data_IF_331970665410
#
_entry.id   IF_331970665410
#
_cell.length_a   1.000
_cell.length_b   1.000
_cell.length_c   1.000
_cell.angle_alpha   90.00
_cell.angle_beta   90.00
_cell.angle_gamma   90.00
#
_symmetry.space_group_name_H-M   'P 1'
#
loop_
_entity.id
_entity.type
_entity.pdbx_description
1 polymer ?
#
# COMPACT_ATOMS: atom_id res chain seq x y z
N UNK A 1 14.00 13.76 19.80
CA UNK A 1 13.38 15.22 18.89
C UNK A 1 12.72 15.64 19.97
N UNK A 2 12.29 17.49 20.07
CA UNK A 2 11.52 17.78 20.92
C UNK A 2 9.58 17.53 20.69
N UNK A 3 9.28 17.33 21.99
CA UNK A 3 8.17 17.14 22.16
C UNK A 3 6.86 17.82 21.11
N UNK A 4 6.24 17.84 20.08
CA UNK A 4 5.46 18.82 19.61
C UNK A 4 3.92 17.91 19.31
N UNK A 5 3.32 19.02 19.20
CA UNK A 5 2.06 18.38 19.01
C UNK A 5 1.62 18.43 17.57
N UNK A 6 1.30 17.43 16.59
CA UNK A 6 0.65 16.97 15.62
C UNK A 6 -0.35 17.11 15.10
N UNK A 7 -1.56 17.33 14.55
CA UNK A 7 -2.53 17.84 13.76
C UNK A 7 -2.82 16.23 13.37
N UNK A 8 -4.10 15.65 13.59
CA UNK A 8 -4.11 14.10 12.02
C UNK A 8 -3.93 14.43 10.45
N UNK A 9 -3.89 16.03 10.25
CA UNK A 9 -3.29 15.75 8.41
C UNK A 9 -1.79 16.09 8.87
N UNK A 10 -1.17 16.53 9.96
CA UNK A 10 0.28 16.82 9.95
C UNK A 10 0.96 15.30 9.60
N UNK A 11 0.31 14.34 10.49
CA UNK A 11 0.37 12.75 11.11
C UNK A 11 0.25 11.85 9.99
N UNK A 12 -0.84 12.41 9.30
CA UNK A 12 -1.34 11.57 7.72
C UNK A 12 -0.22 11.89 6.87
N UNK A 13 0.03 13.01 6.74
CA UNK A 13 1.28 13.53 5.64
C UNK A 13 2.22 13.32 5.57
N UNK A 14 3.04 12.84 6.92
CA UNK A 14 3.75 11.98 7.36
C UNK A 14 3.87 10.47 6.69
N UNK A 15 2.58 9.58 6.76
CA UNK A 15 2.32 8.75 6.25
C UNK A 15 2.42 8.61 4.28
N UNK A 16 2.08 9.34 4.37
CA UNK A 16 1.72 9.91 2.66
C UNK A 16 3.38 10.23 1.84
N UNK A 17 4.03 10.82 2.46
CA UNK A 17 5.66 11.39 2.37
C UNK A 17 6.82 10.13 2.52
N UNK A 18 6.19 9.57 3.89
CA UNK A 18 6.49 7.74 4.21
C UNK A 18 6.78 6.99 3.20
N UNK A 19 5.45 7.24 2.39
CA UNK A 19 5.02 5.59 1.51
C UNK A 19 5.67 6.17 -0.03
N UNK A 20 5.65 7.67 -0.32
CA UNK A 20 6.39 8.03 -1.67
C UNK A 20 7.67 7.81 -1.60
N UNK A 21 8.25 8.29 -0.33
CA UNK A 21 10.09 7.74 -0.14
C UNK A 21 10.40 6.24 -0.25
N UNK A 22 9.29 5.34 0.43
CA UNK A 22 9.71 4.03 0.30
C UNK A 22 9.67 3.48 -0.09
N UNK A 23 8.39 3.70 -1.55
CA UNK A 23 7.92 3.04 -2.73
C UNK A 23 8.07 4.04 -3.52
N UNK A 24 9.49 4.50 -3.52
CA UNK A 24 9.51 5.33 -4.85
C UNK A 24 9.46 5.09 -6.76
N UNK A 25 9.45 3.30 -6.86
CA UNK A 25 9.76 2.67 -8.00
C UNK A 25 8.81 1.59 -7.47
N UNK A 26 8.68 0.77 -9.20
CA UNK A 26 7.78 -0.36 -9.03
C UNK A 26 8.68 -1.63 -8.44
N UNK A 27 10.32 -1.64 -8.27
CA UNK A 27 11.15 -2.25 -8.20
C UNK A 27 11.26 -2.24 -6.51
N UNK A 28 11.06 -1.09 -5.82
CA UNK A 28 11.19 -1.18 -4.33
C UNK A 28 9.46 -1.51 -4.04
N UNK A 29 8.66 -2.03 -4.60
CA UNK A 29 7.13 -2.16 -4.27
C UNK A 29 7.36 -4.00 -4.57
N UNK A 30 7.80 -4.51 -5.22
CA UNK A 30 7.85 -5.81 -6.06
C UNK A 30 9.06 -6.21 -4.70
N UNK A 31 10.02 -5.57 -4.24
CA UNK A 31 10.83 -6.42 -3.41
C UNK A 31 10.03 -6.17 -1.80
N UNK A 32 9.18 -5.44 -1.60
CA UNK A 32 8.70 -5.45 -0.37
C UNK A 32 7.54 -6.13 -0.44
N UNK A 33 6.96 -6.65 -1.50
CA UNK A 33 5.49 -7.29 -1.55
C UNK A 33 5.63 -8.45 -2.07
N UNK A 34 7.04 -8.96 -2.75
CA UNK A 34 7.21 -10.63 -3.66
C UNK A 34 6.18 -10.96 -3.50
N UNK A 35 5.87 -11.90 -2.19
CA UNK A 35 5.07 -12.71 -2.12
C UNK A 35 3.97 -12.55 -2.02
N UNK A 36 3.37 -11.61 -1.82
CA UNK A 36 1.84 -11.19 -1.71
C UNK A 36 1.78 -11.13 -3.31
N UNK A 37 2.35 -10.52 -4.05
CA UNK A 37 2.06 -10.25 -5.75
C UNK A 37 2.19 -11.26 -6.43
N UNK A 38 3.19 -12.23 -5.87
CA UNK A 38 3.66 -13.80 -6.82
C UNK A 38 2.28 -14.57 -6.51
N UNK A 39 1.70 -14.77 -5.62
CA UNK A 39 0.57 -15.04 -5.03
C UNK A 39 -0.92 -14.51 -6.38
N UNK A 40 -1.05 -13.80 -5.86
CA UNK A 40 -1.66 -12.77 -6.85
C UNK A 40 -1.93 -12.98 -8.65
N UNK A 41 -0.68 -13.06 -8.88
CA UNK A 41 -0.53 -13.34 -10.36
C UNK A 41 -0.26 -14.58 -10.19
N UNK A 42 -0.30 -15.69 -9.77
CA UNK A 42 -0.40 -17.16 -9.52
C UNK A 42 -2.09 -17.25 -9.89
N UNK A 43 -2.51 -16.56 -8.87
CA UNK A 43 -4.40 -17.01 -8.50
C UNK A 43 -4.96 -16.22 -9.93
N UNK A 44 -4.43 -15.42 -10.28
CA UNK A 44 -5.27 -14.87 -11.92
C UNK A 44 -4.85 -15.71 -13.06
N UNK A 45 -3.83 -16.51 -12.85
CA UNK A 45 -3.46 -17.09 -14.17
C UNK A 45 -4.43 -18.57 -14.70
N UNK A 46 -4.70 -18.96 -15.61
CA UNK A 46 -5.54 -20.19 -16.14
C UNK A 46 -4.87 -20.93 -15.98
N UNK A 47 -3.52 -21.13 -16.33
CA UNK A 47 -2.06 -21.76 -16.75
C UNK A 47 -0.91 -21.76 -15.30
N UNK A 48 -0.15 -23.35 -15.24
CA UNK A 48 0.96 -22.87 -14.52
C UNK A 48 2.09 -22.05 -15.51
N UNK A 49 1.86 -21.12 -14.53
CA UNK A 49 3.33 -20.11 -15.11
C UNK A 49 4.70 -20.53 -14.71
N UNK A 50 5.52 -20.57 -15.48
CA UNK A 50 7.05 -20.46 -15.15
C UNK A 50 7.65 -19.28 -13.84
N UNK A 51 9.01 -19.36 -13.69
CA UNK A 51 9.02 -18.12 -12.30
C UNK A 51 9.21 -17.21 -13.41
N UNK A 52 9.65 -17.28 -14.48
CA UNK A 52 10.17 -15.97 -15.29
C UNK A 52 9.01 -15.34 -15.67
N UNK A 53 7.83 -16.01 -15.78
CA UNK A 53 6.55 -15.32 -16.05
C UNK A 53 5.98 -14.57 -14.95
N UNK A 54 6.73 -15.55 -13.47
CA UNK A 54 5.78 -14.62 -12.54
C UNK A 54 6.37 -13.58 -12.39
N UNK A 55 7.69 -13.43 -12.45
CA UNK A 55 8.52 -12.58 -12.38
C UNK A 55 8.08 -11.28 -13.04
N UNK A 56 7.94 -11.23 -14.32
CA UNK A 56 7.64 -10.63 -15.34
C UNK A 56 5.85 -9.70 -14.91
N UNK A 57 5.21 -11.00 -14.83
CA UNK A 57 4.00 -10.23 -14.44
C UNK A 57 3.37 -9.86 -13.38
N UNK A 58 4.77 -10.37 -12.05
CA UNK A 58 4.78 -9.49 -10.90
C UNK A 58 5.17 -7.84 -11.06
N UNK A 59 6.37 -7.84 -11.77
CA UNK A 59 6.51 -6.27 -12.00
C UNK A 59 5.27 -5.27 -12.67
N UNK A 60 4.68 -6.36 -13.14
CA UNK A 60 3.74 -5.44 -14.09
C UNK A 60 2.70 -4.87 -13.06
N UNK A 61 2.11 -5.80 -12.16
CA UNK A 61 1.47 -5.62 -11.10
C UNK A 61 1.75 -4.44 -10.03
N UNK A 62 3.08 -4.71 -9.61
CA UNK A 62 3.93 -3.90 -9.07
C UNK A 62 3.72 -2.35 -10.14
N UNK A 63 4.10 -2.43 -10.98
CA UNK A 63 3.93 -0.81 -11.90
C UNK A 63 2.15 -0.15 -11.63
N UNK A 64 1.62 -1.07 -11.68
CA UNK A 64 0.23 -0.27 -11.71
C UNK A 64 0.09 -0.07 -10.14
N UNK A 65 0.50 -1.00 -9.15
CA UNK A 65 0.51 -0.29 -7.81
C UNK A 65 1.02 1.30 -7.66
N UNK A 66 2.49 1.20 -8.34
CA UNK A 66 3.05 2.18 -8.08
C UNK A 66 2.70 3.23 -8.64
N UNK A 67 1.76 2.98 -10.33
CA UNK A 67 0.87 4.22 -10.92
C UNK A 67 0.14 4.67 -10.10
N UNK A 68 -0.48 4.10 -9.06
CA UNK A 68 -2.01 4.33 -8.55
C UNK A 68 -1.23 4.60 -7.11
N UNK A 69 -0.04 4.77 -6.66
CA UNK A 69 0.25 5.31 -5.11
C UNK A 69 -0.64 6.89 -4.99
N UNK A 70 -0.98 7.48 -5.87
CA UNK A 70 -1.50 9.02 -5.69
C UNK A 70 -3.22 8.55 -5.32
N UNK A 71 -3.37 7.46 -5.23
CA UNK A 71 -4.77 7.18 -4.49
C UNK A 71 -4.59 7.32 -3.26
N UNK A 72 -3.76 6.99 -2.51
CA UNK A 72 -3.55 6.70 -1.04
C UNK A 72 -3.85 8.43 -0.50
N UNK A 73 -4.87 8.72 -0.14
CA UNK A 73 -4.92 10.08 0.36
C UNK A 73 -4.74 10.45 1.27
N UNK A 74 -4.66 11.24 2.28
CA UNK A 74 -4.63 11.72 3.38
C UNK A 74 -5.56 11.92 4.31
N UNK A 75 -6.88 11.41 4.01
CA UNK A 75 -8.25 11.06 4.58
C UNK A 75 -7.91 9.69 4.80
N UNK A 76 -7.78 9.12 3.99
CA UNK A 76 -6.87 7.60 3.60
C UNK A 76 -6.32 7.11 4.89
N UNK A 77 -5.58 8.18 5.19
CA UNK A 77 -4.14 7.55 5.62
C UNK A 77 -4.94 7.92 7.26
N UNK A 78 -5.44 9.64 7.68
CA UNK A 78 -6.26 10.08 8.51
C UNK A 78 -6.97 9.25 9.08
N UNK A 79 -7.95 8.25 8.72
CA UNK A 79 -9.20 7.14 9.15
C UNK A 79 -8.29 5.99 9.36
N UNK A 80 -7.07 5.75 8.98
CA UNK A 80 -6.28 4.42 9.78
C UNK A 80 -5.39 4.80 10.82
N UNK A 81 -4.85 6.40 11.25
CA UNK A 81 -4.24 6.47 12.26
C UNK A 81 -4.68 5.84 13.52
N UNK A 82 -4.28 5.74 14.67
CA UNK A 82 -4.50 4.68 15.42
C UNK A 82 -5.00 6.24 16.63
N UNK A 83 -6.17 6.07 17.40
CA UNK A 83 -6.92 6.85 18.25
C UNK A 83 -6.02 7.46 19.46
N UNK A 84 -5.45 6.60 19.81
CA UNK A 84 -4.45 6.71 21.00
C UNK A 84 -3.36 7.68 20.77
N UNK A 85 -2.61 7.51 18.93
CA UNK A 85 -1.39 8.19 19.17
C UNK A 85 -1.87 9.51 18.51
N UNK A 86 -3.23 9.78 17.82
CA UNK A 86 -3.68 10.99 17.52
C UNK A 86 -4.12 11.85 18.93
N UNK A 87 -4.71 11.34 20.19
CA UNK A 87 -5.00 11.70 21.22
C UNK A 87 -4.12 12.06 21.65
N UNK A 88 -2.96 11.20 21.90
CA UNK A 88 -1.39 11.67 22.40
C UNK A 88 -0.98 12.91 22.00
N UNK A 89 -0.75 12.83 20.41
CA UNK A 89 -0.58 14.00 20.06
C UNK A 89 -1.15 15.23 20.27
N UNK A 90 -1.84 14.86 19.98
CA UNK A 90 -3.00 16.64 20.54
C UNK A 90 -2.53 17.10 22.16
N UNK A 91 -3.00 16.08 22.79
CA UNK A 91 -3.00 16.43 24.27
C UNK A 91 -1.86 16.96 25.10
N UNK A 92 -0.47 15.97 24.57
CA UNK A 92 1.10 15.99 25.40
C UNK A 92 1.71 16.45 24.40
N UNK A 93 1.11 16.02 22.71
CA UNK A 93 2.44 15.86 22.03
C UNK A 93 3.18 14.71 21.54
N UNK A 94 3.85 13.99 20.86
CA UNK A 94 4.52 12.85 20.68
C UNK A 94 5.91 13.11 20.15
N UNK A 95 6.91 12.18 20.63
CA UNK A 95 8.12 12.44 19.33
C UNK A 95 8.07 11.04 18.04
N UNK A 96 8.05 11.85 17.25
CA UNK A 96 7.91 10.68 16.45
C UNK A 96 8.81 10.01 15.99
N UNK A 97 9.96 9.78 16.68
CA UNK A 97 11.30 8.71 16.59
C UNK A 97 10.75 7.75 17.59
N UNK A 98 9.70 7.99 18.27
CA UNK A 98 9.27 6.58 19.00
C UNK A 98 8.38 5.78 18.28
N UNK A 99 7.24 6.46 17.27
CA UNK A 99 6.39 5.85 16.76
C UNK A 99 6.56 5.47 15.40
N UNK A 100 8.24 5.68 14.81
CA UNK A 100 8.68 5.22 13.39
C UNK A 100 8.41 3.74 13.09
N UNK A 101 8.11 2.78 13.90
CA UNK A 101 7.58 1.81 13.33
C UNK A 101 5.83 1.55 13.19
N UNK A 102 5.22 2.43 14.05
CA UNK A 102 3.80 2.60 13.82
C UNK A 102 3.67 3.23 12.16
N UNK A 103 4.42 4.31 11.62
CA UNK A 103 4.02 4.78 10.37
C UNK A 103 4.52 4.13 9.51
N UNK A 104 5.76 3.18 9.53
CA UNK A 104 6.16 2.57 8.45
C UNK A 104 5.56 1.54 8.67
N UNK A 105 5.03 0.92 9.59
CA UNK A 105 3.93 -0.47 9.39
C UNK A 105 2.61 0.34 8.62
N UNK A 106 1.88 1.48 8.98
CA UNK A 106 0.60 1.68 8.72
C UNK A 106 0.76 1.93 6.86
N UNK A 107 2.17 2.80 6.87
CA UNK A 107 2.69 2.94 5.54
C UNK A 107 2.38 1.62 4.67
N UNK A 108 3.11 0.95 4.93
CA UNK A 108 2.94 -0.76 4.16
C UNK A 108 1.61 -1.55 4.02
N UNK A 109 1.00 -1.18 5.08
CA UNK A 109 -0.48 -1.76 5.22
C UNK A 109 -1.15 -0.46 4.18
N UNK A 110 -1.21 0.74 3.98
CA UNK A 110 -1.69 1.39 2.98
C UNK A 110 -1.67 0.91 1.63
N UNK A 111 -0.29 0.55 1.21
CA UNK A 111 0.34 -0.13 0.17
C UNK A 111 -0.47 -1.50 -0.57
N UNK A 112 -0.30 -2.13 0.54
CA UNK A 112 -0.36 -3.49 0.64
C UNK A 112 -2.53 -3.70 0.25
N UNK A 113 -2.59 -2.82 1.09
CA UNK A 113 -4.14 -2.17 0.16
C UNK A 113 -4.61 -2.22 -0.83
N UNK A 114 -3.66 -1.21 -1.54
CA UNK A 114 -4.15 -0.46 -2.90
C UNK A 114 -3.41 -1.88 -3.49
N UNK A 115 -2.46 -2.69 -3.59
CA UNK A 115 -2.28 -3.68 -4.37
C UNK A 115 -3.53 -4.93 -4.25
N UNK A 116 -4.16 -4.64 -3.26
CA UNK A 116 -5.32 -5.76 -3.07
C UNK A 116 -6.29 -5.16 -3.83
N UNK A 117 -6.94 -3.53 -3.63
CA UNK A 117 -7.79 -3.39 -4.48
C UNK A 117 -7.73 -3.55 -6.36
N UNK A 118 -6.23 -3.29 -6.17
CA UNK A 118 -6.05 -3.25 -7.69
C UNK A 118 -6.41 -4.59 -8.20
N UNK A 119 -6.09 -5.42 -7.36
CA UNK A 119 -6.31 -7.13 -7.77
C UNK A 119 -7.73 -7.30 -8.15
N UNK A 120 -8.58 -7.00 -6.87
CA UNK A 120 -10.12 -7.06 -7.15
C UNK A 120 -10.66 -6.54 -8.23
N UNK A 121 -9.47 -4.97 -8.51
CA UNK A 121 -10.32 -4.70 -9.70
C UNK A 121 -10.38 -5.37 -11.33
N UNK A 122 -8.98 -5.90 -11.29
CA UNK A 122 -8.74 -6.78 -12.46
C UNK A 122 -9.39 -8.06 -12.15
N UNK A 123 -9.77 -8.99 -11.02
CA UNK A 123 -10.58 -9.66 -10.98
C UNK A 123 -11.80 -10.05 -11.41
N UNK A 124 -12.37 -8.77 -11.13
CA UNK A 124 -13.97 -7.90 -11.52
C UNK A 124 -14.07 -8.36 -12.86
N UNK A 125 -13.11 -7.62 -13.82
CA UNK A 125 -13.57 -7.01 -15.27
C UNK A 125 -13.00 -8.55 -15.66
N UNK A 126 -11.61 -9.34 -15.74
CA UNK A 126 -11.66 -10.97 -15.99
C UNK A 126 -13.38 -11.25 -15.99
N UNK A 127 -13.75 -11.77 -14.74
CA UNK A 127 -15.19 -12.56 -14.41
C UNK A 127 -15.76 -12.01 -15.77
N UNK A 128 -16.29 -10.57 -15.61
CA UNK A 128 -17.17 -10.19 -16.55
C UNK A 128 -16.66 -10.49 -17.57
N UNK A 129 -15.95 -11.10 -18.32
CA UNK A 129 -15.46 -11.34 -19.99
C UNK A 129 -15.68 -12.77 -19.67
N UNK A 130 -15.20 -13.51 -19.06
CA UNK A 130 -15.56 -14.71 -18.86
C UNK A 130 -16.91 -14.97 -19.02
N UNK A 131 -17.60 -14.37 -18.24
CA UNK A 131 -19.12 -14.60 -18.28
C UNK A 131 -19.79 -14.46 -19.62
N UNK A 132 -19.56 -13.26 -20.66
CA UNK A 132 -19.80 -13.00 -21.45
C UNK A 132 -19.37 -13.87 -23.09
N UNK A 133 -18.33 -14.62 -22.24
CA UNK A 133 -17.87 -15.96 -23.85
C UNK A 133 -18.85 -17.53 -23.21
N UNK A 134 -19.80 -17.49 -22.41
CA UNK A 134 -20.30 -18.41 -21.79
C UNK A 134 -22.07 -18.09 -22.28
#
# INVERSE_FOLDING_TARGET
MPIKKYTDEELSSLVIQLIHKSYDSPEKILETFRVNISRKVQSMSMKKLTENEIQESSLKVATVAFNNLNRISREMASAKLSREITQKSRQTGIDLSEYKDYFHGLAKDMVKGLIQWNYDQAKKERNKILKKRK
#
